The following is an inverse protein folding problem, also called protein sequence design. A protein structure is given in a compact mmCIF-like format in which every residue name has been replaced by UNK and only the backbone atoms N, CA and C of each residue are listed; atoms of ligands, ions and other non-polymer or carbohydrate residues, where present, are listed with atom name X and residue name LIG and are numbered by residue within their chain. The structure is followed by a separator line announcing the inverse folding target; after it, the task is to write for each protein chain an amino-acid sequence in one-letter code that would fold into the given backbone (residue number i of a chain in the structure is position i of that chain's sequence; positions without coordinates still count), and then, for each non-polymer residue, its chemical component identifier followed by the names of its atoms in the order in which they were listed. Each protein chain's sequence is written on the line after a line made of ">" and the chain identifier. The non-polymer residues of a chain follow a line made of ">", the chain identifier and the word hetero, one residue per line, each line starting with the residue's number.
data_IF_555338195189
#
_entry.id   IF_555338195189
#
_cell.length_a   1.000
_cell.length_b   1.000
_cell.length_c   1.000
_cell.angle_alpha   90.00
_cell.angle_beta   90.00
_cell.angle_gamma   90.00
#
_symmetry.space_group_name_H-M   'P 1'
#
loop_
_entity.id
_entity.type
_entity.pdbx_description
1 polymer ?
#
# COMPACT_ATOMS: atom_id res chain seq x y z
N UNK A 1 -9.05 -11.52 3.27
CA UNK A 1 -8.56 -12.27 4.55
C UNK A 1 -7.09 -12.18 4.03
N UNK A 2 -6.19 -12.49 3.23
CA UNK A 2 -4.75 -12.52 2.93
C UNK A 2 -4.37 -10.77 3.40
N UNK A 3 -4.81 -9.62 2.29
CA UNK A 3 -4.79 -7.87 2.57
C UNK A 3 -4.54 -7.93 4.05
N UNK A 4 -5.83 -8.17 4.97
CA UNK A 4 -6.38 -7.78 6.41
C UNK A 4 -5.22 -8.21 7.38
N UNK A 5 -4.85 -9.58 6.92
CA UNK A 5 -3.85 -10.54 8.14
C UNK A 5 -2.61 -10.32 7.73
N UNK A 6 -1.85 -9.67 6.79
CA UNK A 6 -0.18 -9.90 6.26
C UNK A 6 -0.49 -8.66 5.97
N UNK A 7 -1.04 -7.40 6.11
CA UNK A 7 -0.49 -6.14 6.16
C UNK A 7 -1.24 -4.91 6.93
N UNK A 8 -2.64 -5.44 6.64
CA UNK A 8 -3.37 -4.27 8.27
C UNK A 8 -2.75 -4.82 9.07
N UNK A 9 -2.74 -5.87 9.50
CA UNK A 9 -2.24 -6.50 11.14
C UNK A 9 -0.66 -5.28 11.10
N UNK A 10 0.26 -5.62 10.38
CA UNK A 10 1.90 -4.98 10.22
C UNK A 10 1.85 -3.41 10.61
N UNK A 11 0.71 -2.44 9.32
CA UNK A 11 -0.13 -1.28 9.44
C UNK A 11 -0.54 -0.39 10.70
N UNK A 12 -1.34 -1.78 11.56
CA UNK A 12 -1.79 -1.63 12.93
C UNK A 12 -1.07 -1.62 14.35
N UNK A 13 0.18 -2.49 14.11
CA UNK A 13 1.81 -2.56 15.01
C UNK A 13 2.27 -1.18 14.79
N UNK A 14 2.34 -0.69 13.35
CA UNK A 14 3.43 0.79 13.27
C UNK A 14 2.55 1.56 13.77
N UNK A 15 1.41 1.83 13.70
CA UNK A 15 0.56 3.05 13.78
C UNK A 15 0.26 2.96 15.52
N UNK A 16 0.40 1.92 16.57
CA UNK A 16 0.72 1.87 18.15
C UNK A 16 1.99 1.97 18.28
N UNK A 17 3.10 1.92 17.29
CA UNK A 17 4.39 2.10 18.12
C UNK A 17 4.61 1.36 18.82
N UNK A 18 5.03 0.08 18.49
CA UNK A 18 5.14 -0.91 18.84
C UNK A 18 7.15 -1.22 19.17
N UNK A 19 7.63 -1.68 20.14
CA UNK A 19 9.04 -1.73 20.80
C UNK A 19 9.86 -2.48 19.33
N UNK A 20 9.41 -2.70 18.17
CA UNK A 20 9.50 -3.68 16.87
C UNK A 20 9.60 -2.87 15.87
N UNK A 21 9.20 -1.57 15.42
CA UNK A 21 9.01 -0.40 14.61
C UNK A 21 9.66 -1.31 13.36
N UNK A 22 11.38 -1.21 13.14
CA UNK A 22 12.06 -1.37 12.27
C UNK A 22 11.87 -2.79 11.30
N UNK A 23 11.66 -3.78 12.52
CA UNK A 23 11.36 -4.95 11.99
C UNK A 23 9.99 -5.25 11.24
N UNK A 24 8.94 -4.39 11.89
CA UNK A 24 8.09 -4.42 10.74
C UNK A 24 7.55 -4.00 10.05
N UNK A 25 8.45 -2.45 9.49
CA UNK A 25 8.44 -1.74 8.49
C UNK A 25 8.93 -2.95 7.06
N UNK A 26 10.09 -3.58 8.03
CA UNK A 26 11.17 -4.70 6.89
C UNK A 26 10.37 -5.38 6.82
N UNK A 27 9.43 -6.13 7.18
CA UNK A 27 8.32 -7.14 7.22
C UNK A 27 7.48 -6.62 6.25
N UNK A 28 6.64 -5.91 6.39
CA UNK A 28 5.83 -5.21 5.30
C UNK A 28 6.02 -4.88 4.31
N UNK A 29 7.32 -4.05 3.82
CA UNK A 29 8.06 -3.97 2.66
C UNK A 29 8.39 -4.95 1.94
N UNK A 30 9.66 -5.82 2.79
CA UNK A 30 9.69 -7.26 1.81
C UNK A 30 8.38 -8.10 1.46
N UNK A 31 7.32 -7.91 2.32
CA UNK A 31 6.11 -8.95 1.63
C UNK A 31 5.92 -7.53 0.68
N UNK A 32 5.19 -6.39 0.62
CA UNK A 32 5.00 -5.73 -0.79
C UNK A 32 5.99 -6.19 -2.03
N UNK A 33 7.09 -6.60 -1.80
CA UNK A 33 8.10 -6.32 -2.73
C UNK A 33 7.82 -7.62 -3.45
N UNK A 34 7.58 -8.95 -2.35
CA UNK A 34 7.27 -10.10 -2.88
C UNK A 34 5.72 -10.44 -3.73
N UNK A 35 5.26 -9.45 -3.56
CA UNK A 35 3.46 -9.56 -4.55
C UNK A 35 3.78 -8.25 -5.98
N UNK A 36 5.03 -7.89 -6.41
CA UNK A 36 4.87 -6.87 -6.75
C UNK A 36 4.80 -7.40 -8.21
N UNK A 37 5.63 -9.27 -8.71
CA UNK A 37 5.49 -9.91 -9.63
C UNK A 37 3.53 -9.96 -10.52
N UNK A 38 3.00 -9.71 -9.45
CA UNK A 38 1.50 -9.75 -9.95
C UNK A 38 1.09 -8.73 -10.58
N UNK A 39 1.53 -7.36 -10.49
CA UNK A 39 1.08 -6.71 -10.84
C UNK A 39 2.07 -6.21 -12.22
N UNK A 40 2.86 -7.04 -12.50
CA UNK A 40 3.42 -7.31 -14.26
C UNK A 40 2.44 -7.58 -14.75
N UNK A 41 1.44 -8.56 -14.59
CA UNK A 41 0.82 -9.47 -14.94
C UNK A 41 -0.54 -9.19 -15.18
N UNK A 42 -1.18 -8.24 -14.28
CA UNK A 42 -2.42 -8.23 -14.36
C UNK A 42 -2.39 -6.32 -13.80
N UNK A 43 -3.35 -6.17 -14.43
CA UNK A 43 -3.71 -4.54 -14.39
C UNK A 43 -4.17 -3.87 -12.19
N UNK A 44 -4.95 -4.93 -11.62
CA UNK A 44 -5.52 -4.77 -10.65
C UNK A 44 -5.24 -5.91 -9.80
N UNK A 45 -5.29 -5.60 -8.52
CA UNK A 45 -4.74 -6.50 -7.84
C UNK A 45 -5.63 -8.06 -8.02
N UNK A 46 -4.58 -9.11 -8.78
CA UNK A 46 -5.27 -10.52 -8.92
C UNK A 46 -5.97 -11.18 -9.94
N UNK A 47 -6.64 -9.68 -10.53
CA UNK A 47 -7.45 -9.33 -11.28
C UNK A 47 -6.91 -8.18 -12.92
N UNK A 48 -7.92 -8.90 -13.92
CA UNK A 48 -7.86 -7.75 -14.98
C UNK A 48 -9.07 -6.65 -14.75
N UNK A 49 -9.65 -7.04 -13.83
CA UNK A 49 -11.11 -6.14 -13.44
C UNK A 49 -10.68 -5.06 -11.64
N UNK A 50 -11.53 -4.09 -12.08
CA UNK A 50 -10.93 -3.14 -10.41
C UNK A 50 -11.73 -4.10 -9.45
N UNK A 51 -11.27 -4.43 -8.52
CA UNK A 51 -11.96 -5.22 -7.24
C UNK A 51 -12.01 -4.04 -5.90
N UNK A 52 -12.63 -4.89 -4.99
CA UNK A 52 -12.63 -4.47 -3.91
C UNK A 52 -11.63 -4.37 -2.78
N UNK A 53 -10.51 -5.63 -3.27
CA UNK A 53 -9.21 -5.49 -3.36
C UNK A 53 -8.25 -4.42 -3.26
N UNK A 54 -8.69 -3.81 -4.35
CA UNK A 54 -7.80 -2.53 -4.86
C UNK A 54 -8.39 -1.76 -4.07
N UNK A 55 -9.78 -1.40 -3.84
CA UNK A 55 -10.15 -0.69 -2.55
C UNK A 55 -9.67 -0.63 -1.19
N UNK A 56 -9.09 -1.79 -0.42
CA UNK A 56 -8.52 -2.59 0.91
C UNK A 56 -7.35 -1.86 0.49
N UNK A 57 -6.74 -2.15 -0.72
CA UNK A 57 -5.20 -2.09 -1.21
C UNK A 57 -4.15 -0.74 -0.97
N UNK A 58 -5.16 -0.12 -2.21
CA UNK A 58 -4.53 1.51 -2.65
C UNK A 58 -4.46 1.83 -1.20
N UNK A 59 -5.15 2.38 0.15
CA UNK A 59 -5.11 3.17 0.60
C UNK A 59 -4.09 3.22 1.96
N UNK A 60 -3.49 1.66 1.78
CA UNK A 60 -2.27 1.29 2.31
C UNK A 60 -1.29 1.48 1.88
N UNK A 61 -0.72 1.42 0.06
CA UNK A 61 0.25 1.83 -0.17
C UNK A 61 0.33 3.78 -0.32
N UNK A 62 -0.99 4.36 -0.02
CA UNK A 62 -0.78 5.33 0.32
C UNK A 62 -0.10 6.36 1.91
N UNK A 63 -0.19 5.13 2.53
CA UNK A 63 0.32 5.38 4.15
C UNK A 63 1.69 4.70 4.29
N UNK A 64 2.34 4.14 2.87
CA UNK A 64 4.00 3.69 3.22
C UNK A 64 4.36 4.86 3.86
N UNK A 65 4.74 6.25 3.35
CA UNK A 65 5.52 7.33 4.06
C UNK A 65 5.20 7.71 5.05
N UNK A 66 3.96 7.61 5.78
CA UNK A 66 3.45 7.81 6.84
C UNK A 66 4.55 6.75 8.04
N UNK A 67 4.34 5.73 7.82
CA UNK A 67 5.33 4.56 8.26
C UNK A 67 6.36 4.39 8.14
N UNK A 68 7.04 5.08 7.35
CA UNK A 68 8.74 5.45 6.99
C UNK A 68 9.08 4.56 6.38
N UNK A 69 8.16 3.96 5.63
CA UNK A 69 8.37 3.27 4.38
C UNK A 69 8.66 3.13 3.05
N UNK A 70 9.88 3.03 2.36
CA UNK A 70 9.63 3.39 1.00
C UNK A 70 10.12 1.86 0.12
N UNK A 71 9.34 2.17 -0.55
CA UNK A 71 9.52 1.03 -2.07
C UNK A 71 10.65 0.93 -2.34
N UNK A 72 11.37 -0.56 -2.72
CA UNK A 72 12.72 -0.02 -3.60
C UNK A 72 12.63 -0.26 -5.38
N UNK A 73 13.48 -0.16 -5.93
CA UNK A 73 12.95 -0.11 -7.63
C UNK A 73 12.55 -1.29 -7.88
N UNK A 74 12.82 -2.20 -7.35
CA UNK A 74 12.32 -3.54 -8.02
C UNK A 74 10.89 -4.02 -7.43
N UNK A 75 9.95 -3.04 -6.65
CA UNK A 75 8.80 -2.75 -6.92
C UNK A 75 8.16 -1.75 -7.73
N UNK A 76 8.52 -2.04 -9.10
CA UNK A 76 8.41 -0.57 -9.74
C UNK A 76 7.24 -0.86 -10.40
N UNK A 77 6.43 -2.13 -10.64
CA UNK A 77 5.34 -2.38 -11.11
C UNK A 77 4.27 -2.46 -10.27
N UNK A 78 4.62 -2.68 -8.85
CA UNK A 78 3.64 -2.41 -7.39
C UNK A 78 3.67 -0.60 -7.48
N UNK A 79 4.74 0.51 -7.67
CA UNK A 79 4.57 1.60 -7.78
C UNK A 79 3.68 2.08 -8.47
N UNK A 80 3.94 1.64 -10.38
CA UNK A 80 2.84 1.80 -11.31
C UNK A 80 1.15 1.51 -10.53
N UNK A 81 1.47 0.71 -10.22
CA UNK A 81 -0.25 0.00 -9.82
C UNK A 81 -0.24 1.34 -8.99
N UNK A 82 0.04 1.36 -8.13
CA UNK A 82 -0.04 2.54 -6.61
C UNK A 82 -0.79 3.85 -7.35
N UNK A 83 -0.02 4.40 -8.28
CA UNK A 83 -0.01 5.67 -8.77
C UNK A 83 -1.39 5.38 -9.37
N UNK A 84 -1.11 4.43 -10.80
CA UNK A 84 -3.04 4.52 -11.17
C UNK A 84 -4.08 4.51 -10.15
N UNK A 85 -4.05 3.62 -9.07
CA UNK A 85 -5.03 4.01 -8.05
C UNK A 85 -5.17 4.92 -7.89
N UNK A 86 -4.23 6.06 -7.16
CA UNK A 86 -4.15 7.16 -6.40
C UNK A 86 -4.75 8.55 -7.44
N UNK A 87 -4.36 8.33 -9.10
CA UNK A 87 -5.06 9.07 -9.76
C UNK A 87 -6.47 9.22 -9.83
N UNK A 88 -7.19 7.85 -9.32
CA UNK A 88 -8.52 7.64 -10.06
C UNK A 88 -9.45 9.06 -8.75
N UNK A 89 -10.57 9.50 -9.56
CA UNK A 89 -10.90 10.37 -8.97
C UNK A 89 -11.96 10.17 -7.55
N UNK A 90 -12.61 8.75 -7.68
CA UNK A 90 -13.02 7.89 -6.91
C UNK A 90 -12.17 7.70 -6.03
N UNK A 91 -10.74 7.66 -5.79
CA UNK A 91 -9.93 7.35 -4.87
C UNK A 91 -9.34 8.76 -3.95
N UNK A 92 -9.30 9.95 -4.49
CA UNK A 92 -9.35 11.13 -4.31
C UNK A 92 -10.30 11.70 -3.65
N UNK A 93 -11.48 11.42 -4.05
CA UNK A 93 -12.48 11.69 -3.56
C UNK A 93 -12.91 10.84 -2.15
N UNK A 94 -12.31 9.88 -2.03
CA UNK A 94 -12.73 9.05 -0.91
C UNK A 94 -11.64 9.51 0.57
N UNK A 95 -10.09 10.41 -0.12
CA UNK A 95 -9.55 10.41 1.13
C UNK A 95 -9.72 11.86 1.69
N UNK A 96 -9.85 12.01 3.26
CA UNK A 96 -10.07 12.85 4.62
C UNK A 96 -8.61 14.39 4.11
N UNK A 97 -9.16 15.19 4.52
CA UNK A 97 -8.08 16.20 4.36
C UNK A 97 -6.82 15.69 5.23
N UNK A 98 -6.88 15.59 6.31
CA UNK A 98 -5.16 14.52 7.07
C UNK A 98 -4.68 13.85 5.98
N UNK A 99 -5.81 12.80 4.61
CA UNK A 99 -4.58 11.53 4.37
C UNK A 99 -4.10 12.74 3.19
N UNK A 100 -5.21 13.34 2.42
CA UNK A 100 -4.13 14.36 1.67
C UNK A 100 -3.06 14.91 2.08
N UNK A 101 -2.65 15.41 3.08
CA UNK A 101 -1.95 16.16 3.51
C UNK A 101 -0.30 15.24 3.42
N UNK A 102 -0.63 13.52 3.80
CA UNK A 102 0.41 12.51 3.91
C UNK A 102 1.06 12.80 2.82
N UNK A 103 0.77 12.95 1.52
CA UNK A 103 1.65 13.27 0.26
C UNK A 103 2.33 14.82 -0.03
N UNK A 104 1.79 15.49 0.65
CA UNK A 104 1.99 17.10 0.11
C UNK A 104 3.51 16.97 0.91
N UNK A 105 4.20 16.30 2.01
CA UNK A 105 5.47 16.27 2.97
C UNK A 105 6.16 15.97 2.19
#
# INVERSE_FOLDING_TARGET
>A
YRIERDWYSLAKQLRDKSKAVDKIRKELRDSLVSVTPIFEQKPYFMSDEFSLLDCAFAPLLWRLPYFGIELPPAAKALINYAERMFDRESFRASLTESERELKEV
#
